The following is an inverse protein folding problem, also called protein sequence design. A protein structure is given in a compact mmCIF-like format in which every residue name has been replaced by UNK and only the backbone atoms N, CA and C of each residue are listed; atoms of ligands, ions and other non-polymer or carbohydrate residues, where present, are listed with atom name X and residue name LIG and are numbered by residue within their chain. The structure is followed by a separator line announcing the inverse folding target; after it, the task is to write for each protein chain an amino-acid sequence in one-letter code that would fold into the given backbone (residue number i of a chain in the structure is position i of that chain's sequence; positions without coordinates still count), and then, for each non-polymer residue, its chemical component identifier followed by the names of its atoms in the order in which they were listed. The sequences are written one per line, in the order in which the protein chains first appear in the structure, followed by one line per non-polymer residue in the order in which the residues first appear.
data_IF_537725964381
#
_entry.id   IF_537725964381
#
_cell.length_a   1.000
_cell.length_b   1.000
_cell.length_c   1.000
_cell.angle_alpha   90.00
_cell.angle_beta   90.00
_cell.angle_gamma   90.00
#
_symmetry.space_group_name_H-M   'P 1'
#
loop_
_entity.id
_entity.type
_entity.pdbx_description
1 polymer ?
#
# COMPACT_ATOMS: atom_id res chain seq x y z
N UNK A 1 -3.23 -0.80 23.10
CA UNK A 1 -2.56 -1.25 21.80
C UNK A 1 -1.62 0.08 21.36
N UNK A 2 -0.60 -0.33 21.80
CA UNK A 2 0.43 0.48 21.68
C UNK A 2 1.11 0.36 19.98
N UNK A 3 1.07 1.03 19.12
CA UNK A 3 1.25 1.26 17.57
C UNK A 3 2.89 1.95 17.29
N UNK A 4 3.51 1.14 16.59
CA UNK A 4 4.80 1.79 16.02
C UNK A 4 5.17 1.48 14.72
N UNK A 5 5.55 2.71 13.88
CA UNK A 5 6.31 2.13 12.89
C UNK A 5 7.65 2.34 12.40
N UNK A 6 8.11 1.32 11.79
CA UNK A 6 9.69 1.47 11.04
C UNK A 6 9.70 1.01 9.94
N UNK A 7 10.82 1.70 9.27
CA UNK A 7 11.23 1.65 7.62
C UNK A 7 12.71 0.82 7.73
N UNK A 8 13.26 0.06 8.78
CA UNK A 8 14.38 -0.45 9.21
C UNK A 8 14.73 -1.92 9.28
N UNK A 9 13.32 -2.45 8.51
CA UNK A 9 12.71 -3.65 9.03
C UNK A 9 12.11 -4.83 7.52
N UNK A 10 13.42 -4.52 6.85
CA UNK A 10 13.02 -5.68 5.44
C UNK A 10 12.74 -6.66 5.74
N UNK A 11 12.85 -7.67 6.58
CA UNK A 11 12.72 -8.70 6.51
C UNK A 11 10.95 -9.18 7.16
N UNK A 12 11.35 -8.30 7.99
CA UNK A 12 9.54 -8.37 8.73
C UNK A 12 8.26 -7.77 7.47
N UNK A 13 8.70 -6.73 6.72
CA UNK A 13 8.44 -6.40 5.67
C UNK A 13 7.88 -7.49 4.85
N UNK A 14 8.84 -8.42 4.19
CA UNK A 14 8.82 -9.26 3.09
C UNK A 14 7.84 -10.31 3.98
N UNK A 15 8.12 -10.70 5.15
CA UNK A 15 7.47 -12.00 5.67
C UNK A 15 5.83 -11.39 5.98
N UNK A 16 5.62 -10.46 6.07
CA UNK A 16 3.59 -9.99 6.28
C UNK A 16 3.33 -9.96 5.26
N UNK A 17 4.42 -9.26 4.06
CA UNK A 17 3.60 -9.77 2.62
C UNK A 17 3.48 -10.59 1.40
N UNK A 18 4.47 -11.19 2.15
CA UNK A 18 4.17 -12.81 1.23
C UNK A 18 3.01 -13.94 2.26
N UNK A 19 3.17 -13.69 3.58
CA UNK A 19 2.19 -14.12 4.22
C UNK A 19 0.84 -14.11 3.95
N UNK A 20 0.16 -12.75 3.97
CA UNK A 20 -0.81 -11.68 3.30
C UNK A 20 -1.10 -12.88 2.04
N UNK A 21 -0.10 -12.39 1.53
CA UNK A 21 -0.18 -12.74 -0.08
C UNK A 21 -0.46 -14.23 -0.68
N UNK A 22 -0.08 -15.30 0.55
CA UNK A 22 0.12 -16.36 0.13
C UNK A 22 -1.82 -16.59 0.43
N UNK A 23 -2.13 -15.89 1.91
CA UNK A 23 -3.50 -15.76 2.02
C UNK A 23 -4.59 -15.89 1.17
N UNK A 24 -4.05 -14.30 0.46
CA UNK A 24 -5.03 -13.78 -0.60
C UNK A 24 -4.90 -15.03 -1.58
N UNK A 25 -4.01 -15.36 -2.20
CA UNK A 25 -4.13 -16.58 -3.71
C UNK A 25 -4.66 -18.15 -2.90
N UNK A 26 -4.99 -18.02 -1.40
CA UNK A 26 -5.37 -19.80 -0.88
C UNK A 26 -6.70 -19.59 -0.89
N UNK A 27 -7.50 -18.36 -1.03
CA UNK A 27 -8.79 -17.72 -0.51
C UNK A 27 -9.27 -17.49 -2.42
N UNK A 28 -8.81 -17.59 -3.44
CA UNK A 28 -8.94 -16.94 -4.65
C UNK A 28 -8.73 -15.61 -4.77
N UNK A 29 -8.11 -14.71 -3.83
CA UNK A 29 -8.29 -12.87 -3.97
C UNK A 29 -7.00 -12.56 -4.23
N UNK A 30 -6.20 -13.25 -5.20
CA UNK A 30 -4.93 -13.00 -5.77
C UNK A 30 -4.48 -11.83 -6.15
N UNK A 31 -3.65 -11.05 -5.45
CA UNK A 31 -3.29 -9.80 -5.79
C UNK A 31 -1.88 -9.78 -6.31
N UNK A 32 -1.68 -10.04 -5.84
CA UNK A 32 0.23 -10.22 -5.87
C UNK A 32 0.86 -11.58 -6.51
N UNK A 33 1.75 -11.77 -7.58
CA UNK A 33 2.49 -12.74 -8.08
C UNK A 33 3.48 -13.26 -6.63
N UNK A 34 3.79 -14.51 -5.97
CA UNK A 34 4.20 -14.30 -4.79
C UNK A 34 5.73 -14.93 -4.97
N UNK A 35 5.84 -14.96 -6.56
CA UNK A 35 7.45 -15.68 -6.81
C UNK A 35 7.93 -14.09 -7.16
N UNK A 36 7.12 -13.02 -7.33
CA UNK A 36 7.94 -11.56 -7.28
C UNK A 36 8.04 -11.08 -6.33
N UNK A 37 7.61 -11.62 -4.94
CA UNK A 37 7.30 -11.09 -3.75
C UNK A 37 9.12 -11.77 -2.62
N UNK A 38 10.16 -11.05 -3.70
CA UNK A 38 11.46 -11.34 -3.04
C UNK A 38 12.31 -10.03 -2.69
N UNK A 39 13.26 -9.79 -2.05
CA UNK A 39 14.40 -8.94 -1.71
C UNK A 39 14.95 -8.27 -3.07
N UNK A 40 15.26 -9.00 -3.49
CA UNK A 40 15.97 -8.19 -4.99
C UNK A 40 14.95 -7.58 -5.98
N UNK A 41 14.00 -8.25 -5.84
CA UNK A 41 12.99 -7.68 -6.98
C UNK A 41 12.29 -6.02 -6.10
N UNK A 42 11.83 -6.42 -5.01
CA UNK A 42 11.05 -5.37 -4.19
C UNK A 42 11.67 -4.42 -3.95
N UNK A 43 12.83 -4.65 -3.36
CA UNK A 43 13.92 -3.79 -3.10
C UNK A 43 14.76 -2.92 -4.31
N UNK A 44 14.81 -3.53 -5.41
CA UNK A 44 15.18 -2.79 -7.06
C UNK A 44 14.00 -2.06 -7.46
N UNK A 45 12.64 -2.03 -7.06
CA UNK A 45 11.54 -1.43 -7.58
C UNK A 45 11.68 -0.34 -6.64
N UNK A 46 11.84 -0.59 -5.36
CA UNK A 46 10.94 0.56 -4.21
C UNK A 46 12.43 0.81 -3.32
N UNK A 47 12.57 1.51 -2.95
CA UNK A 47 13.39 2.39 -1.76
C UNK A 47 12.99 1.45 -0.64
N UNK A 48 13.80 0.72 -0.11
CA UNK A 48 13.55 0.37 1.89
C UNK A 48 13.37 1.00 2.61
N UNK A 49 13.61 2.13 2.45
CA UNK A 49 13.28 3.78 3.67
C UNK A 49 11.96 4.43 3.35
N UNK A 50 11.10 3.53 2.03
CA UNK A 50 9.55 4.05 2.66
C UNK A 50 9.16 2.60 2.59
N UNK A 51 9.74 1.56 2.88
CA UNK A 51 8.90 0.27 3.47
C UNK A 51 8.64 -0.16 4.64
N UNK A 52 7.13 0.14 5.19
CA UNK A 52 7.16 0.57 6.36
C UNK A 52 6.41 -0.95 6.88
N UNK A 53 7.11 -1.15 8.43
CA UNK A 53 6.15 -2.32 9.01
C UNK A 53 5.61 -1.56 10.20
N UNK A 54 4.11 -1.92 10.55
CA UNK A 54 3.45 -1.54 11.93
C UNK A 54 3.64 -2.75 12.81
N UNK A 55 4.18 -1.81 13.74
CA UNK A 55 3.77 -3.18 14.97
C UNK A 55 2.72 -2.68 15.94
N UNK A 56 1.88 -3.82 16.29
CA UNK A 56 0.66 -3.66 17.48
C UNK A 56 1.56 -4.73 18.87
N UNK A 57 1.55 -3.49 19.98
CA UNK A 57 2.31 -4.19 21.10
C UNK A 57 3.54 -5.08 20.75
N UNK A 58 4.84 -4.35 19.69
CA UNK A 58 5.84 -5.07 19.26
C UNK A 58 5.43 -5.94 18.63
N UNK A 59 4.41 -6.23 18.18
CA UNK A 59 4.36 -7.57 16.99
C UNK A 59 3.94 -7.14 15.97
N UNK A 60 5.03 -7.17 14.71
CA UNK A 60 4.90 -6.98 13.73
C UNK A 60 3.38 -7.04 12.70
N UNK A 61 2.45 -6.32 12.34
CA UNK A 61 1.16 -6.64 12.17
C UNK A 61 0.59 -6.54 11.00
N UNK A 62 1.37 -5.46 10.14
CA UNK A 62 1.11 -4.51 8.52
C UNK A 62 1.81 -4.37 8.19
N UNK A 63 2.18 -4.48 7.06
CA UNK A 63 3.27 -3.31 6.25
C UNK A 63 2.55 -2.44 5.22
N UNK A 64 3.14 -1.60 4.54
CA UNK A 64 2.56 -0.60 3.47
C UNK A 64 3.82 0.20 3.12
N UNK A 65 3.60 0.65 1.73
CA UNK A 65 5.14 1.84 1.06
C UNK A 65 4.29 2.60 1.18
N UNK A 66 4.88 3.66 1.61
CA UNK A 66 4.49 5.03 1.41
C UNK A 66 5.80 5.94 0.71
N UNK A 67 5.87 6.52 -0.60
CA UNK A 67 6.79 7.28 -1.50
C UNK A 67 6.27 8.51 -2.25
N UNK A 68 7.19 9.09 -2.53
CA UNK A 68 6.84 10.33 -2.91
C UNK A 68 6.94 10.53 -4.44
N UNK A 69 7.30 9.66 -5.07
CA UNK A 69 7.11 9.55 -6.81
C UNK A 69 6.92 8.09 -7.31
N UNK A 70 6.26 8.10 -8.36
CA UNK A 70 5.83 7.28 -8.67
C UNK A 70 6.07 6.81 -10.29
N UNK A 71 6.79 6.45 -10.75
CA UNK A 71 7.31 6.31 -11.91
C UNK A 71 6.31 5.48 -13.08
N UNK A 72 5.90 4.76 -12.33
CA UNK A 72 4.65 3.16 -13.07
C UNK A 72 3.72 3.65 -13.08
N UNK A 73 2.84 3.80 -11.95
CA UNK A 73 1.61 4.25 -11.75
C UNK A 73 1.14 5.80 -11.82
N UNK A 74 2.01 6.48 -11.69
CA UNK A 74 2.19 8.53 -11.67
C UNK A 74 2.89 8.91 -12.23
N UNK A 75 3.17 7.94 -13.43
CA UNK A 75 4.59 9.12 -14.37
C UNK A 75 3.66 10.60 -14.63
N UNK A 76 2.85 10.98 -15.04
CA UNK A 76 2.65 12.21 -15.36
C UNK A 76 2.21 12.93 -13.86
N UNK A 77 2.22 12.50 -13.14
CA UNK A 77 1.95 13.23 -11.37
C UNK A 77 3.61 13.83 -11.22
N UNK A 78 3.47 15.04 -11.22
CA UNK A 78 5.01 15.50 -10.33
C UNK A 78 5.09 14.81 -9.31
N UNK A 79 6.32 14.91 -8.97
CA UNK A 79 7.50 14.66 -7.02
C UNK A 79 6.97 15.10 -6.34
N UNK A 80 6.55 14.90 -5.37
CA UNK A 80 6.41 15.62 -4.07
C UNK A 80 5.14 16.27 -3.98
N UNK A 81 4.27 15.76 -4.87
CA UNK A 81 2.49 16.72 -4.82
C UNK A 81 1.81 16.01 -4.22
N UNK A 82 1.91 14.13 -4.06
CA UNK A 82 1.10 13.45 -3.27
C UNK A 82 1.37 12.31 -2.49
N UNK A 83 1.21 11.66 -1.27
CA UNK A 83 1.96 10.57 -0.94
C UNK A 83 1.29 9.33 -1.65
N UNK A 84 1.93 8.98 -2.06
CA UNK A 84 1.87 7.41 -2.68
C UNK A 84 1.88 6.27 -2.08
N UNK A 85 0.84 5.49 -1.64
CA UNK A 85 0.61 4.23 -1.14
C UNK A 85 0.42 2.72 -1.82
N UNK A 86 1.72 2.15 -1.44
CA UNK A 86 1.48 0.50 -2.15
C UNK A 86 1.24 -0.80 -1.14
N UNK A 87 1.40 -1.60 -1.68
CA UNK A 87 1.58 -2.98 -0.76
C UNK A 87 0.99 -2.95 0.42
N UNK A 88 -0.08 -2.35 0.63
CA UNK A 88 -1.19 -2.26 1.93
C UNK A 88 -1.51 -3.92 2.48
N UNK A 89 -0.62 -4.32 3.45
CA UNK A 89 -1.05 -6.01 3.83
C UNK A 89 -0.88 -5.95 5.59
N UNK A 90 -2.42 -5.89 5.69
CA UNK A 90 -2.28 -6.33 7.46
C UNK A 90 -2.88 -7.98 7.80
N UNK A 91 -1.87 -8.38 8.71
CA UNK A 91 -1.67 -9.65 9.09
C UNK A 91 -3.07 -9.98 9.72
N UNK A 92 -3.89 -11.16 9.30
CA UNK A 92 -5.08 -11.71 9.73
C UNK A 92 -5.81 -12.31 10.86
N UNK A 93 -4.78 -12.08 11.73
CA UNK A 93 -4.96 -11.60 13.15
C UNK A 93 -5.22 -10.60 13.83
N UNK A 94 -5.07 -9.47 13.11
CA UNK A 94 -5.23 -8.22 13.35
C UNK A 94 -6.44 -7.59 12.17
N UNK A 95 -7.01 -8.67 12.02
CA UNK A 95 -8.01 -7.96 11.18
C UNK A 95 -9.43 -7.33 11.76
N UNK A 96 -9.96 -6.41 11.36
CA UNK A 96 -11.54 -6.24 11.82
C UNK A 96 -10.88 -4.82 13.13
N UNK A 97 -9.78 -4.69 13.47
CA UNK A 97 -9.02 -4.12 14.67
C UNK A 97 -8.75 -2.50 13.63
N UNK A 98 -9.15 -2.19 12.43
CA UNK A 98 -9.18 -0.98 12.00
C UNK A 98 -7.68 -0.30 12.01
N UNK A 99 -6.75 -1.35 11.50
CA UNK A 99 -5.49 -0.91 11.76
C UNK A 99 -5.23 -0.14 10.07
N UNK A 100 -5.60 0.19 9.32
CA UNK A 100 -5.72 1.16 8.00
C UNK A 100 -5.70 1.99 8.24
N UNK A 101 -6.76 2.85 9.06
CA UNK A 101 -7.06 4.26 9.71
C UNK A 101 -5.47 4.46 10.10
N UNK A 102 -5.14 4.01 11.03
CA UNK A 102 -3.85 4.20 12.05
C UNK A 102 -2.66 4.21 10.86
N UNK A 103 -2.46 3.41 9.39
CA UNK A 103 -1.86 3.85 8.56
C UNK A 103 -1.84 4.98 8.12
N UNK A 104 -3.44 5.24 7.77
CA UNK A 104 -3.63 6.73 7.15
C UNK A 104 -3.14 7.78 7.90
N UNK A 105 -3.73 7.61 9.27
CA UNK A 105 -2.73 8.81 10.03
C UNK A 105 -1.47 8.71 10.07
N UNK A 106 -0.83 7.82 10.17
CA UNK A 106 0.46 8.13 9.63
C UNK A 106 0.75 8.65 8.54
N UNK A 107 0.60 8.06 7.46
CA UNK A 107 0.85 8.76 5.97
C UNK A 107 0.10 10.17 5.94
N UNK A 108 -0.59 10.29 6.50
CA UNK A 108 -1.14 11.76 6.29
C UNK A 108 0.23 12.58 7.47
N UNK A 109 0.26 12.50 8.52
CA UNK A 109 1.09 12.55 9.55
C UNK A 109 2.78 13.35 8.61
N UNK A 110 3.62 12.03 7.56
CA UNK A 110 4.24 12.17 7.10
C UNK A 110 4.41 13.33 5.88
N UNK A 111 3.05 12.75 5.00
CA UNK A 111 2.90 14.20 3.96
C UNK A 111 2.88 15.69 4.75
N UNK A 112 2.20 16.03 5.47
CA UNK A 112 1.70 17.05 6.16
C UNK A 112 3.18 17.87 6.57
N UNK A 113 4.46 16.85 6.86
CA UNK A 113 5.65 17.20 7.25
C UNK A 113 6.35 17.92 5.79
N UNK A 114 5.99 17.45 5.04
CA UNK A 114 6.50 17.78 3.35
C UNK A 114 5.27 18.76 2.61
N UNK A 115 4.65 19.35 3.49
CA UNK A 115 3.70 20.37 2.75
C UNK A 115 2.54 19.59 1.78
N UNK A 116 2.37 18.43 1.81
CA UNK A 116 1.79 17.43 1.18
C UNK A 116 0.49 17.47 1.65
N UNK A 117 -0.92 17.44 0.49
CA UNK A 117 -1.83 17.42 1.20
C UNK A 117 -2.51 16.45 0.46
N UNK A 118 -2.27 15.22 0.32
CA UNK A 118 -3.45 14.77 -0.95
C UNK A 118 -2.64 13.09 -0.54
N UNK A 119 -2.75 11.97 -0.55
CA UNK A 119 -2.68 10.81 -1.09
C UNK A 119 -3.57 10.06 -1.89
N UNK A 120 -2.34 9.29 -2.32
CA UNK A 120 -3.07 8.59 -3.77
C UNK A 120 -2.77 7.05 -3.54
N UNK A 121 -3.94 6.33 -4.46
CA UNK A 121 -3.62 5.21 -3.84
C UNK A 121 -4.13 4.61 -5.27
N UNK A 122 -3.73 3.30 -6.14
CA UNK A 122 -4.20 2.85 -7.14
C UNK A 122 -4.72 1.24 -6.56
N UNK A 123 -5.98 0.41 -7.54
CA UNK A 123 -6.25 -0.88 -7.39
C UNK A 123 -6.73 -1.41 -8.18
N UNK A 124 -6.79 -2.64 -8.92
CA UNK A 124 -7.31 -3.18 -9.74
C UNK A 124 -9.07 -3.09 -9.77
N UNK A 125 -9.81 -2.61 -11.02
CA UNK A 125 -10.93 -2.00 -10.88
C UNK A 125 -12.08 -2.75 -10.92
N UNK A 126 -11.90 -3.95 -11.26
CA UNK A 126 -12.86 -5.35 -10.79
C UNK A 126 -12.76 -5.67 -9.37
N UNK A 127 -12.10 -4.93 -8.47
CA UNK A 127 -11.95 -5.27 -6.84
C UNK A 127 -12.94 -4.37 -6.14
N UNK A 128 -14.03 -4.57 -6.66
CA UNK A 128 -15.27 -3.29 -6.08
C UNK A 128 -15.38 -3.30 -4.31
N UNK A 129 -15.34 -4.66 -3.87
CA UNK A 129 -15.25 -4.52 -2.33
C UNK A 129 -13.90 -3.97 -1.40
N UNK A 130 -12.85 -3.67 -2.38
CA UNK A 130 -12.02 -3.44 -2.11
C UNK A 130 -12.05 -1.69 -2.17
N UNK A 131 -12.25 -1.56 -3.62
CA UNK A 131 -12.67 0.19 -3.83
C UNK A 131 -13.99 0.71 -3.09
N UNK A 132 -14.68 0.08 -2.52
CA UNK A 132 -15.87 0.33 -1.13
C UNK A 132 -14.64 0.38 0.03
N UNK A 133 -13.90 -0.28 0.42
CA UNK A 133 -13.20 -0.39 1.50
C UNK A 133 -12.27 1.35 1.53
N UNK A 134 -11.99 1.49 0.32
CA UNK A 134 -11.08 3.10 0.15
C UNK A 134 -11.87 4.13 0.70
N UNK A 135 -13.01 3.74 0.10
CA UNK A 135 -14.36 5.13 0.00
C UNK A 135 -14.61 5.11 1.50
N UNK A 136 -14.91 4.06 2.23
CA UNK A 136 -15.53 3.72 3.71
C UNK A 136 -13.81 4.29 4.09
N UNK A 137 -13.18 4.94 4.29
CA UNK A 137 -11.90 5.14 4.51
C UNK A 137 -11.63 7.06 4.05
N UNK A 138 -12.48 7.22 3.00
CA UNK A 138 -12.37 8.96 2.42
C UNK A 138 -11.94 9.10 1.29
N UNK A 139 -11.35 7.87 0.09
CA UNK A 139 -10.59 8.18 -0.84
C UNK A 139 -11.81 8.55 -1.48
N UNK A 140 -12.07 9.22 -3.04
CA UNK A 140 -12.50 9.72 -3.57
C UNK A 140 -11.89 8.85 -5.36
N UNK A 141 -12.72 8.14 -6.08
CA UNK A 141 -11.95 7.77 -7.37
C UNK A 141 -12.06 8.87 -7.69
N UNK A 142 -11.00 8.59 -8.74
CA UNK A 142 -10.71 9.76 -9.76
C UNK A 142 -10.50 9.84 -11.68
N UNK A 143 -9.72 8.86 -12.03
CA UNK A 143 -9.62 8.41 -13.29
C UNK A 143 -9.50 6.82 -13.48
N UNK A 144 -9.27 6.20 -14.65
CA UNK A 144 -8.87 4.81 -14.77
C UNK A 144 -8.06 4.66 -15.49
N UNK A 145 -7.27 3.82 -15.65
CA UNK A 145 -6.23 3.75 -16.67
C UNK A 145 -5.86 2.58 -17.21
N UNK A 146 -5.69 1.65 -17.98
CA UNK A 146 -4.70 0.83 -18.99
C UNK A 146 -3.55 0.66 -18.18
N UNK A 147 -2.85 -0.44 -17.06
CA UNK A 147 -1.57 -0.38 -17.06
C UNK A 147 -1.40 -2.18 -17.48
N UNK A 148 -0.06 -1.95 -18.04
CA UNK A 148 0.82 -3.43 -17.78
C UNK A 148 1.56 -3.82 -16.99
N UNK A 149 1.65 -4.85 -16.09
CA UNK A 149 2.70 -4.99 -15.19
C UNK A 149 3.14 -6.60 -15.09
N UNK A 150 4.11 -6.94 -15.42
CA UNK A 150 4.37 -8.13 -15.24
C UNK A 150 3.85 -9.76 -16.57
N UNK A 151 3.86 -8.76 -17.91
CA UNK A 151 2.98 -9.05 -18.86
C UNK A 151 1.63 -9.17 -18.94
N UNK A 152 0.83 -8.81 -18.37
CA UNK A 152 -0.38 -8.64 -17.77
C UNK A 152 -1.18 -7.02 -17.94
N UNK A 153 -1.92 -7.18 -18.67
CA UNK A 153 -2.77 -5.88 -18.71
C UNK A 153 -3.93 -6.17 -17.84
N UNK A 154 -4.42 -4.49 -17.66
CA UNK A 154 -5.38 -4.47 -16.27
C UNK A 154 -6.10 -2.89 -16.17
N UNK A 155 -7.11 -2.84 -16.02
CA UNK A 155 -7.52 -1.46 -15.80
C UNK A 155 -8.06 -1.33 -14.19
N UNK A 156 -6.97 -0.29 -14.31
CA UNK A 156 -6.70 0.28 -12.83
C UNK A 156 -7.17 1.37 -12.33
N UNK A 157 -8.35 1.74 -11.36
CA UNK A 157 -8.89 2.56 -10.61
C UNK A 157 -8.08 3.28 -9.70
N UNK A 158 -7.57 4.57 -9.99
CA UNK A 158 -7.33 5.45 -8.99
C UNK A 158 -8.09 6.35 -8.16
N UNK A 159 -7.81 6.51 -7.18
CA UNK A 159 -7.91 6.81 -5.62
C UNK A 159 -7.11 8.18 -4.92
N UNK A 160 -8.19 8.87 -4.42
CA UNK A 160 -7.51 10.45 -3.46
C UNK A 160 -8.00 10.49 -2.49
N UNK A 161 -7.17 11.07 -1.44
CA UNK A 161 -7.63 11.16 -0.13
C UNK A 161 -6.89 12.58 0.00
N UNK A 162 -7.93 13.77 -0.08
CA UNK A 162 -7.41 15.06 0.33
C UNK A 162 -7.49 15.09 1.56
N UNK A 163 -6.96 16.39 2.23
CA UNK A 163 -6.78 16.99 3.50
C UNK A 163 -5.83 17.86 3.61
#
# INVERSE_FOLDING_TARGET
MTLTFRNDKPDDFLTILREVGQWLMDTNQEMWQLDTLTSDNLFDEYTCENCYVMYADQTPSATFILQWKDPLYYADVPDNTAGFIHKVAIRRQFSGQNLFAHILDFCRSECLTRSIHEIQLETDATRSALLRFYERHGFEPTYQKQIQEFGQSFLCQYCALRF
#
